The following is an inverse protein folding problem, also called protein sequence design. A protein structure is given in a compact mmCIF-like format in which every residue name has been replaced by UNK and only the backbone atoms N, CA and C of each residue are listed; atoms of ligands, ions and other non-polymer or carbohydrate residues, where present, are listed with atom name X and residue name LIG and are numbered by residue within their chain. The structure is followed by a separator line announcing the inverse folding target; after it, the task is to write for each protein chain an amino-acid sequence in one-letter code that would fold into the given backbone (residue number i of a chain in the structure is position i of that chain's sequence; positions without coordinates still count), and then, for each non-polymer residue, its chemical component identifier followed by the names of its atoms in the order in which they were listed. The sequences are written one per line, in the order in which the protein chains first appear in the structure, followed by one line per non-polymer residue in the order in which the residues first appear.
data_IF_873181962128
#
_entry.id   IF_873181962128
#
_cell.length_a   1.000
_cell.length_b   1.000
_cell.length_c   1.000
_cell.angle_alpha   90.00
_cell.angle_beta   90.00
_cell.angle_gamma   90.00
#
_symmetry.space_group_name_H-M   'P 1'
#
loop_
_entity.id
_entity.type
_entity.pdbx_description
1 polymer ?
#
# COMPACT_ATOMS: atom_id res chain seq x y z
N UNK A 1 -6.48 18.25 -10.06
CA UNK A 1 -6.44 17.66 -8.69
C UNK A 1 -4.92 17.25 -8.60
N UNK A 2 -4.15 17.68 -7.39
CA UNK A 2 -2.78 17.07 -6.87
C UNK A 2 -3.16 16.06 -6.55
N UNK A 3 -2.86 14.34 -6.91
CA UNK A 3 -2.91 13.34 -6.62
C UNK A 3 -2.40 13.29 -4.90
N UNK A 4 -2.78 13.09 -4.09
CA UNK A 4 -1.93 12.70 -2.88
C UNK A 4 -0.54 11.64 -2.94
N UNK A 5 0.74 12.08 -2.12
CA UNK A 5 1.75 11.70 -2.29
C UNK A 5 2.14 10.27 -1.68
N UNK A 6 2.37 8.85 -2.19
CA UNK A 6 2.45 7.78 -2.16
C UNK A 6 3.70 7.42 -1.01
N UNK A 7 3.29 7.05 0.03
CA UNK A 7 4.79 7.14 0.90
C UNK A 7 4.12 5.75 1.99
N UNK A 8 5.37 4.85 2.07
CA UNK A 8 5.39 3.55 2.79
C UNK A 8 5.33 3.80 4.10
N UNK A 9 5.09 4.57 4.60
CA UNK A 9 4.30 5.04 6.01
C UNK A 9 2.72 5.62 6.39
N UNK A 10 2.26 4.75 4.89
CA UNK A 10 0.56 4.73 4.58
C UNK A 10 -0.16 3.52 5.31
N UNK A 11 -0.73 3.35 6.30
CA UNK A 11 -1.68 2.14 6.95
C UNK A 11 -2.39 1.44 5.57
N UNK A 12 -3.02 1.96 4.79
CA UNK A 12 -3.56 1.75 3.51
C UNK A 12 -3.09 2.51 2.17
N UNK A 13 -2.81 1.75 1.56
CA UNK A 13 -2.55 2.26 -0.40
C UNK A 13 -3.79 1.27 -1.01
N UNK A 14 -4.43 2.30 -2.00
CA UNK A 14 -5.17 1.74 -3.52
C UNK A 14 -4.56 2.09 -4.39
N UNK A 15 -4.22 0.73 -5.13
CA UNK A 15 -3.67 0.88 -6.44
C UNK A 15 -3.65 1.83 -7.61
N UNK A 16 -5.18 2.60 -7.09
CA UNK A 16 -5.70 3.39 -8.41
C UNK A 16 -4.77 4.34 -8.31
N UNK A 17 -4.82 5.03 -6.83
CA UNK A 17 -3.74 6.01 -6.56
C UNK A 17 -2.47 6.07 -6.88
N UNK A 18 -1.99 4.31 -6.84
CA UNK A 18 -0.46 4.56 -7.89
C UNK A 18 -0.55 4.23 -9.38
N UNK A 19 -1.18 4.37 -9.64
CA UNK A 19 -1.58 4.03 -11.26
C UNK A 19 -1.73 5.76 -11.27
N UNK A 20 -2.71 6.60 -10.70
CA UNK A 20 -3.06 7.90 -10.89
C UNK A 20 -1.47 9.12 -10.56
N UNK A 21 -0.78 8.71 -9.64
CA UNK A 21 0.58 9.13 -9.20
C UNK A 21 1.54 8.46 -10.00
N UNK A 22 1.69 7.62 -10.78
CA UNK A 22 2.75 7.24 -11.73
C UNK A 22 2.65 7.91 -12.64
N UNK A 23 1.20 8.40 -13.24
CA UNK A 23 0.58 8.82 -14.52
C UNK A 23 1.08 10.56 -14.30
N UNK A 24 1.04 11.09 -13.06
CA UNK A 24 1.32 12.86 -12.78
C UNK A 24 3.39 12.80 -13.02
N UNK A 25 3.59 11.59 -12.00
CA UNK A 25 4.94 11.93 -12.43
C UNK A 25 5.58 11.86 -13.44
N UNK A 26 4.97 11.15 -14.71
CA UNK A 26 5.63 10.96 -16.02
C UNK A 26 4.95 12.14 -16.65
N UNK A 27 3.67 12.93 -16.57
CA UNK A 27 3.09 13.76 -16.83
C UNK A 27 4.05 14.97 -16.96
N UNK A 28 4.52 15.17 -15.41
CA UNK A 28 5.74 16.47 -15.01
C UNK A 28 6.83 16.15 -15.94
N UNK A 29 7.20 15.01 -16.53
CA UNK A 29 8.48 14.69 -17.20
C UNK A 29 9.40 14.29 -16.27
N UNK A 30 8.66 13.91 -15.38
CA UNK A 30 9.78 13.24 -14.07
C UNK A 30 10.17 11.44 -14.89
N UNK A 31 12.04 11.31 -15.01
CA UNK A 31 12.39 10.71 -15.59
C UNK A 31 13.08 9.51 -15.02
N UNK A 32 13.08 8.15 -15.62
CA UNK A 32 13.89 7.16 -14.91
C UNK A 32 14.80 7.77 -14.10
N UNK A 33 15.67 7.17 -12.49
CA UNK A 33 16.50 7.81 -12.04
C UNK A 33 17.88 7.00 -12.52
N UNK A 34 18.17 6.00 -13.25
CA UNK A 34 18.98 5.78 -14.11
C UNK A 34 19.48 6.72 -15.40
N UNK A 35 18.61 8.00 -15.85
CA UNK A 35 18.99 8.92 -16.54
C UNK A 35 18.72 10.33 -15.69
N UNK A 36 18.79 10.53 -14.45
CA UNK A 36 19.64 11.34 -13.91
C UNK A 36 20.72 11.70 -13.63
N UNK A 37 21.30 13.07 -13.80
CA UNK A 37 22.59 13.01 -14.10
C UNK A 37 23.26 14.07 -12.41
N UNK A 38 24.61 13.84 -12.19
CA UNK A 38 24.75 14.60 -11.10
C UNK A 38 24.21 16.37 -10.90
N UNK A 39 23.78 16.90 -12.15
CA UNK A 39 23.76 17.93 -12.27
C UNK A 39 22.27 18.51 -12.30
N UNK A 40 21.23 17.70 -12.01
CA UNK A 40 20.04 17.81 -11.71
C UNK A 40 19.61 17.81 -10.23
N UNK A 41 18.67 18.56 -10.01
CA UNK A 41 17.96 18.87 -8.92
C UNK A 41 17.71 17.82 -7.44
N UNK A 42 18.12 18.15 -6.87
CA UNK A 42 17.94 16.90 -5.30
C UNK A 42 16.19 16.42 -5.45
N UNK A 43 15.65 17.56 -5.81
CA UNK A 43 13.96 17.37 -6.11
C UNK A 43 13.78 16.12 -7.00
N UNK A 44 13.97 16.46 -8.47
CA UNK A 44 14.11 15.36 -9.52
C UNK A 44 14.65 14.38 -9.31
N UNK A 45 15.92 13.99 -8.57
CA UNK A 45 16.28 13.06 -8.07
C UNK A 45 15.49 12.17 -6.92
N UNK A 46 14.84 12.60 -6.31
CA UNK A 46 13.98 12.34 -5.28
C UNK A 46 12.45 11.61 -5.70
N UNK A 47 12.13 12.58 -7.07
CA UNK A 47 11.18 11.97 -7.54
C UNK A 47 11.17 11.15 -8.45
N UNK A 48 12.26 10.96 -8.94
CA UNK A 48 12.27 9.31 -9.92
C UNK A 48 12.65 8.28 -8.94
N UNK A 49 13.22 8.54 -8.16
CA UNK A 49 13.26 7.18 -7.18
C UNK A 49 11.88 7.20 -6.64
N UNK A 50 11.33 8.28 -6.21
CA UNK A 50 9.42 7.78 -6.00
C UNK A 50 8.74 6.82 -7.25
N UNK A 51 9.15 7.24 -8.22
CA UNK A 51 8.79 6.65 -9.79
C UNK A 51 9.30 5.33 -9.66
N UNK A 52 10.34 5.02 -9.69
CA UNK A 52 10.91 3.95 -9.55
C UNK A 52 10.26 2.92 -8.33
N UNK A 53 10.54 3.29 -7.00
CA UNK A 53 9.19 2.61 -6.29
C UNK A 53 8.02 2.11 -6.18
N UNK A 54 7.26 3.39 -6.79
CA UNK A 54 5.77 3.08 -7.39
C UNK A 54 5.77 1.66 -8.65
N UNK A 55 6.87 1.80 -9.74
CA UNK A 55 6.59 1.03 -10.65
C UNK A 55 7.08 -0.50 -10.09
N UNK A 56 8.11 -0.48 -9.30
CA UNK A 56 8.66 -1.96 -9.16
C UNK A 56 7.84 -2.45 -7.86
N UNK A 57 6.95 -1.81 -7.20
CA UNK A 57 5.81 -2.28 -6.70
C UNK A 57 4.67 -2.63 -7.73
N UNK A 58 4.22 -1.78 -8.76
CA UNK A 58 3.14 -2.39 -9.16
C UNK A 58 3.85 -3.39 -10.26
N UNK A 59 4.63 -3.47 -10.41
CA UNK A 59 5.29 -4.91 -11.30
C UNK A 59 5.31 -6.11 -10.65
N UNK A 60 5.58 -6.40 -9.26
CA UNK A 60 5.60 -7.28 -8.37
C UNK A 60 4.35 -7.65 -8.04
N UNK A 61 3.29 -6.59 -7.68
CA UNK A 61 1.55 -6.73 -7.03
C UNK A 61 0.63 -6.64 -8.06
N UNK A 62 1.39 -6.76 -10.04
CA UNK A 62 0.76 -6.61 -10.98
C UNK A 62 -0.63 -8.18 -10.89
N UNK A 63 -1.61 -7.38 -10.69
CA UNK A 63 -2.95 -8.20 -11.31
C UNK A 63 -3.72 -7.73 -12.14
N UNK A 64 -4.82 -9.08 -12.38
CA UNK A 64 -6.03 -8.28 -13.56
C UNK A 64 -7.12 -6.85 -12.92
N UNK A 65 -6.96 -6.84 -11.98
CA UNK A 65 -7.71 -6.74 -10.99
C UNK A 65 -6.86 -5.83 -10.40
N UNK A 66 -5.77 -4.56 -10.88
CA UNK A 66 -5.01 -3.90 -10.03
C UNK A 66 -5.51 -2.45 -10.76
N UNK A 67 -5.77 -2.18 -12.02
CA UNK A 67 -6.35 -0.64 -12.33
C UNK A 67 -7.93 -0.87 -11.82
N UNK A 68 -8.78 -1.76 -11.24
CA UNK A 68 -9.81 -1.85 -10.98
C UNK A 68 -9.76 -1.09 -9.23
N UNK A 69 -8.56 -1.32 -8.70
CA UNK A 69 -8.48 -1.12 -7.20
C UNK A 69 -8.17 -2.35 -6.61
N UNK A 70 -6.88 -2.01 -5.81
CA UNK A 70 -6.68 -3.64 -5.29
C UNK A 70 -5.81 -2.52 -3.43
N UNK A 71 -6.40 -3.06 -2.57
CA UNK A 71 -6.63 -2.33 -1.12
C UNK A 71 -4.96 -3.09 -0.96
N UNK A 72 -3.68 -2.47 -0.64
CA UNK A 72 -2.45 -2.59 0.22
C UNK A 72 -2.47 -2.69 1.49
N UNK A 73 -2.52 -3.56 2.05
CA UNK A 73 -2.27 -3.11 3.49
C UNK A 73 -1.09 -3.13 4.17
N UNK A 74 -0.59 -2.14 5.39
CA UNK A 74 0.70 -2.29 5.83
C UNK A 74 1.14 -3.88 6.88
N UNK A 75 2.40 -3.91 6.78
CA UNK A 75 2.56 -5.36 7.82
C UNK A 75 1.97 -4.74 9.07
N UNK A 76 2.40 -3.68 9.61
CA UNK A 76 2.21 -3.16 10.95
C UNK A 76 0.92 -2.79 11.37
N UNK A 77 -0.28 -2.30 10.79
CA UNK A 77 -1.50 -1.91 10.74
C UNK A 77 -2.45 -3.54 10.38
N UNK A 78 -1.86 -4.43 9.56
CA UNK A 78 -2.34 -5.56 9.49
C UNK A 78 -3.44 -6.28 10.76
N UNK A 79 -3.06 -5.91 12.27
CA UNK A 79 -3.82 -6.66 13.10
C UNK A 79 -5.16 -5.40 13.08
N UNK A 80 -4.92 -4.56 13.14
CA UNK A 80 -6.09 -3.62 13.22
C UNK A 80 -7.49 -3.20 12.00
N UNK A 81 -6.76 -3.77 10.76
CA UNK A 81 -7.13 -4.56 9.83
C UNK A 81 -8.17 -5.41 9.83
N UNK A 82 -7.51 -6.21 10.17
CA UNK A 82 -7.88 -7.63 10.88
C UNK A 82 -9.78 -7.51 11.69
N UNK A 83 -9.19 -6.66 13.13
CA UNK A 83 -10.34 -6.24 13.87
C UNK A 83 -11.29 -5.26 12.78
N UNK A 84 -11.27 -4.61 12.16
CA UNK A 84 -12.28 -4.08 11.63
C UNK A 84 -12.69 -4.15 10.45
N UNK A 85 -11.55 -5.61 9.71
CA UNK A 85 -12.62 -6.30 9.19
C UNK A 85 -14.07 -7.36 9.30
N UNK A 86 -13.18 -7.91 10.48
CA UNK A 86 -14.23 -8.50 10.82
C UNK A 86 -15.68 -8.01 11.62
N UNK A 87 -15.71 -6.92 12.16
CA UNK A 87 -16.61 -5.69 12.27
C UNK A 87 -17.04 -5.60 10.82
N UNK A 88 -16.48 -5.10 9.57
CA UNK A 88 -16.93 -4.57 8.37
C UNK A 88 -18.13 -5.65 7.85
N UNK A 89 -17.80 -7.21 7.92
CA UNK A 89 -18.52 -8.18 7.70
C UNK A 89 -19.18 -8.83 8.82
N UNK A 90 -19.46 -8.17 9.73
CA UNK A 90 -20.59 -8.67 10.31
C UNK A 90 -20.04 -9.79 11.48
N UNK A 91 -18.89 -10.35 11.77
CA UNK A 91 -18.44 -11.02 12.07
C UNK A 91 -18.30 -10.94 13.73
N UNK A 92 -18.02 -9.80 13.98
CA UNK A 92 -18.01 -9.36 15.23
C UNK A 92 -19.07 -8.07 15.53
N UNK A 93 -19.81 -7.93 16.16
CA UNK A 93 -20.48 -6.27 16.24
C UNK A 93 -19.67 -4.98 17.08
N UNK A 94 -19.51 -4.17 16.40
CA UNK A 94 -19.00 -3.06 16.51
C UNK A 94 -19.07 -2.32 18.03
N UNK A 95 -20.41 -3.16 18.60
CA UNK A 95 -20.94 -2.51 20.20
C UNK A 95 -20.35 -3.61 20.96
N UNK A 96 -19.97 -4.53 21.02
CA UNK A 96 -19.59 -5.70 21.76
C UNK A 96 -18.53 -5.24 22.78
N UNK A 97 -18.14 -4.75 23.50
CA UNK A 97 -16.97 -4.95 24.22
C UNK A 97 -16.46 -6.47 24.87
N UNK A 98 -17.19 -7.33 25.01
CA UNK A 98 -17.13 -8.67 25.04
C UNK A 98 -17.99 -9.75 23.94
N UNK A 99 -17.51 -10.40 23.50
CA UNK A 99 -15.99 -10.77 23.41
C UNK A 99 -14.94 -10.16 22.97
N UNK A 100 -14.88 -9.04 21.81
CA UNK A 100 -13.78 -8.22 21.18
C UNK A 100 -12.93 -7.84 22.28
N UNK A 101 -12.83 -7.24 23.34
CA UNK A 101 -11.08 -7.25 24.06
C UNK A 101 -10.75 -8.41 24.06
N UNK A 102 -11.59 -9.24 24.13
CA UNK A 102 -10.69 -10.51 25.01
C UNK A 102 -10.55 -11.79 23.53
N UNK A 103 -10.66 -11.08 22.25
CA UNK A 103 -10.05 -11.87 21.32
C UNK A 103 -8.76 -11.68 20.81
N UNK A 104 -7.60 -13.40 20.74
CA UNK A 104 -6.59 -13.14 20.29
C UNK A 104 -6.27 -12.52 19.12
N UNK A 105 -6.39 -11.24 18.87
CA UNK A 105 -5.91 -10.50 18.00
C UNK A 105 -5.01 -10.51 16.34
N UNK A 106 -3.45 -10.72 17.23
CA UNK A 106 -2.12 -10.98 16.66
C UNK A 106 -2.59 -12.54 16.21
N UNK A 107 -3.08 -13.58 16.97
CA UNK A 107 -3.30 -14.65 16.55
C UNK A 107 -4.26 -14.84 15.15
N UNK A 108 -5.52 -13.91 15.17
CA UNK A 108 -6.19 -13.87 14.27
C UNK A 108 -5.85 -13.68 12.92
N UNK A 109 -5.58 -11.99 12.86
CA UNK A 109 -4.80 -11.80 11.94
C UNK A 109 -3.59 -12.35 11.12
N UNK A 110 -2.22 -13.01 12.09
CA UNK A 110 -1.45 -14.11 11.53
C UNK A 110 -2.34 -15.16 10.81
N UNK A 111 -3.51 -15.82 11.28
CA UNK A 111 -4.39 -17.24 10.72
C UNK A 111 -5.25 -16.53 9.05
N UNK A 112 -5.53 -15.03 9.10
CA UNK A 112 -6.35 -13.87 8.05
C UNK A 112 -5.17 -14.18 6.89
N UNK A 113 -3.89 -13.46 7.34
CA UNK A 113 -2.82 -12.94 5.92
C UNK A 113 -2.46 -13.91 5.46
N UNK A 114 -2.89 -15.03 5.78
CA UNK A 114 -2.26 -16.33 4.94
C UNK A 114 -2.97 -16.63 4.03
N UNK A 115 -4.22 -15.35 3.34
CA UNK A 115 -5.20 -15.51 2.23
C UNK A 115 -4.58 -14.30 1.52
N UNK A 116 -3.53 -13.76 1.97
CA UNK A 116 -2.42 -12.30 1.51
C UNK A 116 -1.32 -12.76 0.89
N UNK A 117 -0.85 -11.90 -0.36
CA UNK A 117 0.00 -11.66 -0.61
C UNK A 117 1.16 -10.56 -0.10
N UNK A 118 2.35 -10.79 -0.01
CA UNK A 118 3.38 -9.83 0.53
C UNK A 118 4.14 -9.01 -0.40
N UNK A 119 4.30 -7.90 -0.65
CA UNK A 119 5.00 -7.18 -1.92
C UNK A 119 6.06 -6.33 -0.71
N UNK A 120 7.26 -5.74 -1.51
CA UNK A 120 8.02 -4.69 -0.62
C UNK A 120 7.68 -3.24 -1.24
N UNK A 121 7.56 -2.08 -0.58
CA UNK A 121 7.36 -1.04 -0.93
C UNK A 121 8.48 -0.20 -0.17
N UNK A 122 9.55 0.18 -0.76
CA UNK A 122 10.22 0.97 -0.03
C UNK A 122 11.07 0.49 1.30
N UNK A 123 11.46 -0.72 1.70
CA UNK A 123 11.78 -1.58 2.68
C UNK A 123 10.65 -1.96 3.49
N UNK A 124 9.43 -1.77 3.09
CA UNK A 124 7.95 -2.07 4.53
C UNK A 124 7.49 -3.32 3.63
N UNK A 125 6.88 -4.04 4.23
CA UNK A 125 6.46 -4.68 3.53
C UNK A 125 4.44 -4.60 3.61
N UNK A 126 3.56 -4.53 2.32
CA UNK A 126 2.53 -4.45 2.09
C UNK A 126 2.10 -5.70 1.96
N UNK A 127 0.90 -5.93 2.28
CA UNK A 127 -0.79 -7.43 2.00
C UNK A 127 -1.24 -7.02 0.98
N UNK A 128 -1.53 -7.57 -0.01
CA UNK A 128 -2.74 -7.62 -0.98
C UNK A 128 -3.62 -9.09 -1.32
N UNK A 129 -4.41 -9.01 -1.65
CA UNK A 129 -5.38 -10.38 -2.16
C UNK A 129 -5.61 -9.98 -4.02
#
# INVERSE_FOLDING_TARGET
MKTTEITNNQDIIDSRDIVERIKELEGEGVVPLDEIDQEDEVEDAELAEELQHLKALTEEASSSEWSSGVTLISEDYFEDYAREFAEDVGAIDKSYDWPANHIDWERASNELQLDYMGVDFDGVTYYFR
#
